data_IF_395356308808
#
_entry.id   IF_395356308808
#
_cell.length_a   1.000
_cell.length_b   1.000
_cell.length_c   1.000
_cell.angle_alpha   90.00
_cell.angle_beta   90.00
_cell.angle_gamma   90.00
#
_symmetry.space_group_name_H-M   'P 1'
#
loop_
_entity.id
_entity.type
_entity.pdbx_description
1 polymer ?
#
# COMPACT_ATOMS: atom_id res chain seq x y z
N UNK A 1 -21.85 19.33 -34.29
CA UNK A 1 -20.70 18.61 -33.81
C UNK A 1 -20.90 17.30 -33.22
N UNK A 2 -20.99 16.02 -33.24
CA UNK A 2 -21.07 15.15 -32.94
C UNK A 2 -20.31 14.42 -32.05
N UNK A 3 -20.14 14.42 -30.87
CA UNK A 3 -18.91 14.19 -29.79
C UNK A 3 -19.30 12.41 -29.44
N UNK A 4 -18.31 11.69 -29.62
CA UNK A 4 -18.14 10.60 -29.80
C UNK A 4 -17.63 9.90 -28.58
N UNK A 5 -17.67 9.64 -28.04
CA UNK A 5 -16.66 8.18 -26.83
C UNK A 5 -16.66 7.21 -26.91
N UNK A 6 -15.21 6.49 -27.36
CA UNK A 6 -14.58 5.01 -27.53
C UNK A 6 -14.17 4.68 -26.63
N UNK A 7 -14.61 3.56 -25.71
CA UNK A 7 -14.42 2.79 -24.86
C UNK A 7 -13.93 1.53 -25.48
N UNK A 8 -12.29 1.44 -25.17
CA UNK A 8 -11.56 0.03 -25.77
C UNK A 8 -11.42 -0.94 -24.18
N UNK A 9 -12.25 -2.19 -24.49
CA UNK A 9 -12.16 -2.96 -23.14
C UNK A 9 -11.05 -3.91 -24.10
N UNK A 10 -9.45 -4.06 -22.89
CA UNK A 10 -8.54 -5.28 -23.01
C UNK A 10 -8.38 -5.98 -21.50
N UNK A 11 -7.70 -6.98 -21.87
CA UNK A 11 -7.18 -7.72 -21.06
C UNK A 11 -6.01 -6.96 -20.73
N UNK A 12 -5.01 -7.61 -18.95
CA UNK A 12 -4.00 -7.57 -18.77
C UNK A 12 -3.00 -8.45 -18.95
N UNK A 13 -1.54 -8.22 -19.59
CA UNK A 13 -0.46 -9.31 -19.87
C UNK A 13 -0.42 -9.85 -18.11
N UNK A 14 -0.31 -11.88 -18.36
CA UNK A 14 -0.37 -11.73 -17.10
C UNK A 14 1.37 -11.72 -16.77
N UNK A 15 2.34 -10.49 -17.11
CA UNK A 15 3.54 -11.05 -16.74
C UNK A 15 3.70 -9.68 -15.97
N UNK A 16 4.34 -9.92 -14.68
CA UNK A 16 4.77 -8.32 -13.72
C UNK A 16 5.75 -7.74 -14.68
N UNK A 17 4.84 -6.19 -14.54
CA UNK A 17 5.85 -5.09 -15.13
C UNK A 17 6.11 -4.17 -13.87
N UNK A 18 7.25 -3.32 -13.94
CA UNK A 18 7.45 -2.93 -13.25
C UNK A 18 6.32 -1.33 -13.10
N UNK A 19 5.95 -1.25 -13.99
CA UNK A 19 4.83 -0.33 -14.41
C UNK A 19 3.31 -0.87 -15.13
N UNK A 20 2.37 -0.69 -14.11
CA UNK A 20 1.48 -1.25 -14.07
C UNK A 20 0.23 -0.95 -15.44
N UNK A 21 0.88 0.43 -16.16
CA UNK A 21 0.05 0.39 -17.70
C UNK A 21 0.99 -0.25 -18.26
N UNK A 22 2.05 -1.01 -18.53
CA UNK A 22 2.60 -2.03 -19.54
C UNK A 22 2.10 -3.40 -19.50
N UNK A 23 1.36 -3.14 -18.88
CA UNK A 23 0.33 -4.50 -18.80
C UNK A 23 -0.92 -4.40 -20.05
N UNK A 24 -0.74 -3.63 -20.48
CA UNK A 24 -2.38 -3.62 -21.17
C UNK A 24 -1.85 -3.82 -22.23
N UNK A 25 -2.20 -4.50 -22.71
CA UNK A 25 -1.89 -5.75 -23.89
C UNK A 25 -2.58 -4.93 -24.99
N UNK A 26 -1.31 -4.92 -26.07
CA UNK A 26 -1.64 -3.82 -27.42
C UNK A 26 -0.36 -2.94 -27.77
N UNK A 27 -0.31 -2.52 -28.75
CA UNK A 27 0.73 -1.18 -29.01
C UNK A 27 0.89 -0.30 -27.77
N UNK A 28 2.36 -0.22 -28.16
CA UNK A 28 2.31 1.46 -27.73
C UNK A 28 1.89 2.18 -28.04
N UNK A 29 1.31 2.24 -29.41
CA UNK A 29 0.42 2.91 -29.76
C UNK A 29 -0.82 2.86 -29.27
N UNK A 30 -1.47 2.01 -28.33
CA UNK A 30 -2.75 2.53 -27.80
C UNK A 30 -2.62 3.27 -26.52
N UNK A 31 -1.46 3.40 -26.14
CA UNK A 31 -1.35 3.64 -24.59
C UNK A 31 -1.45 5.61 -25.10
N UNK A 32 -0.36 5.88 -26.24
CA UNK A 32 -0.53 7.35 -27.03
C UNK A 32 -1.83 8.01 -27.34
N UNK A 33 -2.63 7.53 -27.75
CA UNK A 33 -3.67 8.00 -28.41
C UNK A 33 -4.69 8.01 -27.61
N UNK A 34 -4.88 7.19 -26.67
CA UNK A 34 -5.85 7.28 -25.10
C UNK A 34 -5.69 8.56 -24.45
N UNK A 35 -6.78 9.35 -24.12
CA UNK A 35 -7.40 10.16 -23.36
C UNK A 35 -7.20 10.43 -21.94
N UNK A 36 -7.94 8.56 -21.56
CA UNK A 36 -7.58 8.29 -20.34
C UNK A 36 -7.46 6.74 -20.40
N UNK A 37 -6.60 6.60 -19.73
CA UNK A 37 -6.60 4.76 -19.22
C UNK A 37 -7.12 4.19 -17.86
N UNK A 38 -7.60 3.03 -17.90
CA UNK A 38 -7.92 2.66 -17.18
C UNK A 38 -8.09 1.53 -16.70
N UNK A 39 -7.38 0.74 -15.05
CA UNK A 39 -6.59 -0.57 -15.15
C UNK A 39 -7.45 -1.06 -13.62
N UNK A 40 -8.30 -2.08 -13.66
CA UNK A 40 -8.80 -2.82 -12.25
C UNK A 40 -7.76 -3.88 -12.11
N UNK A 41 -7.20 -4.11 -11.49
CA UNK A 41 -6.10 -5.38 -11.28
C UNK A 41 -6.82 -5.68 -9.92
N UNK A 42 -6.72 -7.24 -9.95
CA UNK A 42 -7.98 -8.07 -8.94
C UNK A 42 -6.96 -8.63 -8.09
N UNK A 43 -6.72 -8.72 -7.03
CA UNK A 43 -5.83 -9.02 -6.01
C UNK A 43 -6.26 -10.19 -5.05
N UNK A 44 -5.93 -10.47 -3.96
CA UNK A 44 -6.24 -11.76 -3.20
C UNK A 44 -7.22 -11.37 -2.47
N UNK A 45 -8.24 -12.04 -2.46
CA UNK A 45 -9.45 -11.99 -0.91
C UNK A 45 -10.65 -10.93 -1.66
N UNK A 46 -11.08 -11.06 -2.45
CA UNK A 46 -11.84 -10.08 -3.97
C UNK A 46 -11.40 -8.44 -3.61
N UNK A 47 -9.76 -8.28 -2.90
CA UNK A 47 -9.12 -7.18 -2.63
C UNK A 47 -8.86 -6.51 -4.26
N UNK A 48 -8.24 -5.04 -4.43
CA UNK A 48 -7.91 -5.12 -6.01
C UNK A 48 -7.56 -3.65 -5.78
N UNK A 49 -7.28 -3.08 -6.84
CA UNK A 49 -7.03 -1.64 -7.07
C UNK A 49 -7.46 -1.10 -8.41
N UNK A 50 -7.77 0.12 -8.31
CA UNK A 50 -8.18 0.76 -9.64
C UNK A 50 -7.36 1.88 -9.66
N UNK A 51 -6.92 1.74 -10.84
CA UNK A 51 -5.80 2.70 -11.39
C UNK A 51 -5.96 3.47 -12.35
N UNK A 52 -6.12 4.90 -12.41
CA UNK A 52 -5.98 5.83 -13.26
C UNK A 52 -4.97 6.87 -14.07
N UNK A 53 -5.25 6.86 -15.35
CA UNK A 53 -4.47 7.90 -15.77
C UNK A 53 -4.90 8.24 -17.02
N UNK A 54 -4.87 9.86 -17.14
CA UNK A 54 -4.95 10.69 -18.23
C UNK A 54 -4.50 12.05 -18.84
N UNK A 55 -5.16 12.41 -19.67
CA UNK A 55 -4.62 13.78 -20.22
C UNK A 55 -5.12 15.04 -18.77
N UNK A 56 -6.47 14.85 -18.96
CA UNK A 56 -6.58 15.97 -18.07
C UNK A 56 -7.22 15.16 -16.79
N UNK A 57 -6.91 14.54 -16.25
CA UNK A 57 -7.22 13.76 -15.22
C UNK A 57 -5.36 13.93 -14.54
N UNK A 58 -5.37 13.77 -12.88
CA UNK A 58 -4.43 13.63 -11.98
C UNK A 58 -4.58 11.82 -11.90
N UNK A 59 -3.52 11.47 -12.24
CA UNK A 59 -3.05 9.89 -11.67
C UNK A 59 -3.48 9.83 -10.35
N UNK A 60 -4.25 8.44 -10.30
CA UNK A 60 -5.00 7.75 -9.00
C UNK A 60 -4.65 6.68 -8.74
N UNK A 61 -4.90 6.20 -7.77
CA UNK A 61 -4.56 4.69 -7.27
C UNK A 61 -6.07 4.31 -6.46
N UNK A 62 -6.89 3.93 -6.41
CA UNK A 62 -8.05 3.55 -4.85
C UNK A 62 -7.75 2.11 -4.98
N UNK A 63 -7.77 1.21 -3.41
CA UNK A 63 -7.89 0.47 -3.16
C UNK A 63 -9.84 -0.20 -3.31
N UNK A 64 -9.73 -0.86 -3.95
CA UNK A 64 -11.41 -1.52 -4.23
C UNK A 64 -11.50 -2.93 -3.58
N UNK A 65 -12.32 -2.90 -3.62
CA UNK A 65 -12.90 -4.54 -3.02
C UNK A 65 -14.25 -5.02 -4.21
N UNK A 66 -14.00 -6.03 -4.41
CA UNK A 66 -15.23 -7.18 -5.05
C UNK A 66 -16.58 -7.43 -4.21
N UNK A 67 -17.81 -7.31 -4.72
CA UNK A 67 -19.23 -7.69 -3.63
C UNK A 67 -19.63 -8.80 -4.75
N UNK A 68 -19.76 -9.74 -3.93
CA UNK A 68 -20.04 -11.10 -5.26
C UNK A 68 -22.06 -10.73 -4.89
N UNK A 69 -22.30 -10.36 -4.30
CA UNK A 69 -23.61 -9.80 -3.95
C UNK A 69 -24.25 -9.06 -4.77
N UNK A 70 -23.76 -7.98 -5.09
CA UNK A 70 -24.09 -7.02 -5.88
C UNK A 70 -23.09 -7.03 -6.69
N UNK A 71 -22.49 -7.77 -7.58
CA UNK A 71 -21.50 -7.91 -8.76
C UNK A 71 -21.02 -6.07 -9.56
N UNK A 72 -20.40 -5.46 -8.29
CA UNK A 72 -19.56 -4.80 -8.71
C UNK A 72 -18.43 -4.53 -7.33
N UNK A 73 -17.13 -3.05 -7.88
CA UNK A 73 -16.69 -3.09 -7.09
C UNK A 73 -16.81 -1.84 -6.14
N UNK A 74 -16.73 -1.86 -4.58
CA UNK A 74 -16.97 -1.29 -3.97
C UNK A 74 -15.32 -0.62 -3.46
N UNK A 75 -15.37 0.77 -3.26
CA UNK A 75 -14.50 2.17 -3.17
C UNK A 75 -14.17 1.91 -1.84
N UNK A 76 -13.20 1.63 -1.69
CA UNK A 76 -12.56 1.39 -0.18
C UNK A 76 -11.34 2.98 0.22
N UNK A 77 -10.95 3.59 -0.50
CA UNK A 77 -10.41 4.41 -0.21
C UNK A 77 -9.41 4.69 -1.23
N UNK A 78 -8.49 5.93 -1.03
CA UNK A 78 -6.56 5.98 -1.15
C UNK A 78 -6.30 4.65 -0.98
N UNK A 79 -5.38 4.18 -2.06
CA UNK A 79 -4.16 3.12 -1.81
C UNK A 79 -3.32 3.00 -0.91
N UNK A 80 -2.74 4.04 -1.32
CA UNK A 80 -1.27 4.61 -0.33
C UNK A 80 -2.06 5.00 0.82
N UNK A 81 -3.48 5.89 1.17
CA UNK A 81 -3.17 5.94 2.35
C UNK A 81 -3.27 4.51 3.07
N UNK A 82 -4.21 3.78 2.64
CA UNK A 82 -4.68 2.43 3.74
C UNK A 82 -3.55 1.44 3.47
N UNK A 83 -2.30 1.78 2.48
CA UNK A 83 -1.32 0.69 2.65
C UNK A 83 -0.30 1.33 4.08
N UNK A 84 -0.42 2.88 4.37
CA UNK A 84 0.32 3.20 4.97
C UNK A 84 -0.13 3.29 6.38
N UNK A 85 -1.45 3.09 6.68
CA UNK A 85 -2.61 2.61 8.05
C UNK A 85 -2.49 1.37 8.49
N UNK A 86 -2.03 0.45 7.37
CA UNK A 86 -1.72 -1.38 7.67
C UNK A 86 -0.73 -1.42 8.18
N UNK A 87 0.29 -0.47 7.07
CA UNK A 87 1.53 -1.13 8.13
C UNK A 87 1.89 -0.44 9.56
N UNK A 88 1.30 0.91 9.30
CA UNK A 88 1.27 1.01 10.94
C UNK A 88 0.90 0.57 12.20
N UNK A 89 -0.78 -0.27 11.72
CA UNK A 89 -0.97 -1.17 12.64
C UNK A 89 0.00 -2.71 12.57
N UNK A 90 0.17 -3.05 11.82
CA UNK A 90 1.14 -4.02 11.90
C UNK A 90 2.51 -3.97 12.59
N UNK A 91 3.00 -2.92 12.63
CA UNK A 91 4.32 -2.56 13.15
C UNK A 91 4.35 -2.35 14.66
N UNK A 92 2.91 -1.29 15.23
CA UNK A 92 2.18 -1.56 16.47
C UNK A 92 1.80 -2.98 17.53
N UNK A 93 1.39 -3.64 16.08
CA UNK A 93 1.53 -5.17 17.03
C UNK A 93 2.15 -6.39 17.37
N UNK A 94 3.17 -5.78 16.44
CA UNK A 94 4.30 -6.64 16.24
C UNK A 94 5.30 -6.22 18.22
N UNK A 95 5.40 -4.90 18.00
CA UNK A 95 5.61 -4.51 19.20
C UNK A 95 5.04 -4.22 20.65
N UNK A 96 3.63 -4.51 20.94
CA UNK A 96 2.86 -5.23 21.68
C UNK A 96 3.14 -6.86 21.65
N UNK A 97 3.81 -7.50 20.61
CA UNK A 97 3.65 -8.98 21.14
C UNK A 97 5.16 -8.88 21.56
N UNK A 98 5.66 -8.12 21.58
CA UNK A 98 7.52 -8.67 21.51
C UNK A 98 7.25 -8.17 22.98
N UNK A 99 6.77 -7.10 23.25
CA UNK A 99 6.82 -6.31 24.72
C UNK A 99 5.81 -7.48 25.98
N UNK A 100 4.63 -8.38 25.40
CA UNK A 100 3.88 -9.38 26.08
C UNK A 100 4.58 -10.56 26.58
N UNK A 101 4.85 -11.03 25.22
CA UNK A 101 5.54 -12.57 25.53
C UNK A 101 7.15 -12.25 25.18
N UNK A 102 7.72 -11.88 25.16
CA UNK A 102 9.25 -11.71 25.45
C UNK A 102 9.81 -10.05 26.79
N UNK A 103 8.70 -9.52 27.19
CA UNK A 103 9.51 -8.59 27.82
C UNK A 103 10.36 -7.44 26.98
N UNK A 104 10.21 -7.49 25.78
CA UNK A 104 11.44 -6.58 24.81
C UNK A 104 10.18 -5.13 24.57
N UNK A 105 11.14 -4.38 24.91
CA UNK A 105 10.31 -2.59 25.40
C UNK A 105 10.89 -1.61 23.82
N UNK A 106 12.16 -2.85 22.75
CA UNK A 106 13.01 -2.02 22.10
C UNK A 106 12.57 -2.90 20.66
N UNK A 107 12.19 -2.67 19.82
CA UNK A 107 11.87 -2.78 18.26
C UNK A 107 12.56 -2.80 17.38
N UNK A 108 13.51 -3.56 16.62
CA UNK A 108 14.18 -2.98 15.21
C UNK A 108 12.73 -3.65 13.90
N UNK A 109 13.17 -2.52 12.59
CA UNK A 109 12.16 -2.83 11.83
C UNK A 109 12.59 -4.59 11.55
N UNK A 110 13.85 -5.06 11.30
CA UNK A 110 14.26 -6.56 11.55
C UNK A 110 13.02 -7.43 12.27
N UNK A 111 12.81 -6.84 13.63
CA UNK A 111 12.14 -7.89 14.26
C UNK A 111 10.60 -7.92 13.51
N UNK A 112 10.14 -6.80 13.06
CA UNK A 112 9.07 -6.50 12.39
C UNK A 112 9.32 -7.70 11.15
N UNK A 113 9.79 -7.12 10.31
CA UNK A 113 9.37 -8.54 8.98
C UNK A 113 9.46 -9.44 9.22
N UNK A 114 10.49 -9.82 10.22
CA UNK A 114 10.87 -11.19 11.17
C UNK A 114 9.58 -11.81 11.28
N UNK A 115 8.83 -11.26 11.80
CA UNK A 115 7.16 -11.96 12.69
C UNK A 115 6.52 -12.30 11.53
N UNK A 116 7.12 -11.32 9.88
CA UNK A 116 5.97 -11.80 9.16
C UNK A 116 6.77 -12.86 8.04
N UNK A 117 8.05 -12.64 8.06
CA UNK A 117 8.29 -13.78 7.44
C UNK A 117 8.78 -13.36 5.96
N UNK A 118 8.87 -12.09 6.29
CA UNK A 118 9.44 -11.09 4.57
C UNK A 118 11.15 -10.99 4.64
N UNK A 119 11.69 -11.03 3.92
CA UNK A 119 13.09 -11.42 3.29
C UNK A 119 13.67 -10.09 3.57
N UNK A 120 14.68 -9.83 4.19
CA UNK A 120 15.32 -8.50 4.08
C UNK A 120 15.70 -8.14 2.89
N UNK A 121 16.02 -6.85 2.46
CA UNK A 121 15.68 -6.01 1.61
C UNK A 121 14.32 -6.52 0.39
N UNK A 122 13.19 -6.61 1.06
CA UNK A 122 11.98 -7.03 -0.18
C UNK A 122 11.44 -5.98 -0.11
N UNK A 123 10.30 -5.56 -0.76
CA UNK A 123 9.31 -4.44 -0.76
C UNK A 123 9.24 -4.04 0.54
N UNK A 124 8.23 -5.00 0.79
CA UNK A 124 7.37 -5.41 2.34
C UNK A 124 8.47 -5.10 3.57
N UNK A 125 9.55 -5.31 3.41
CA UNK A 125 10.69 -5.40 4.19
C UNK A 125 11.22 -3.62 4.37
N UNK A 126 11.11 -2.97 3.29
CA UNK A 126 11.49 -1.75 2.62
C UNK A 126 10.70 -0.76 3.40
N UNK A 127 9.44 -1.29 3.05
CA UNK A 127 7.81 -0.62 3.44
C UNK A 127 7.78 -0.25 5.21
N UNK A 128 8.14 -1.42 5.93
CA UNK A 128 8.03 -1.70 7.34
C UNK A 128 9.24 0.02 7.88
N UNK A 129 10.66 -0.77 7.27
CA UNK A 129 11.67 0.59 7.64
C UNK A 129 11.47 2.07 7.81
N UNK A 130 10.46 2.34 6.87
CA UNK A 130 10.02 3.47 6.01
C UNK A 130 9.06 4.30 6.81
N UNK A 131 7.89 3.20 7.33
CA UNK A 131 7.09 3.44 8.16
C UNK A 131 6.93 3.80 9.64
N UNK A 132 7.95 2.74 10.04
CA UNK A 132 8.34 2.88 11.69
C UNK A 132 9.43 4.17 11.61
N UNK A 133 9.85 4.66 10.66
CA UNK A 133 10.82 6.12 10.61
C UNK A 133 9.92 7.32 10.10
N UNK A 134 8.65 7.01 9.60
CA UNK A 134 7.70 7.78 9.78
C UNK A 134 6.94 8.20 11.14
N UNK A 135 6.63 7.07 11.68
CA UNK A 135 5.98 7.10 13.16
C UNK A 135 6.94 7.30 13.61
N UNK A 136 7.94 7.17 14.10
CA UNK A 136 9.25 8.41 15.20
C UNK A 136 9.00 9.73 14.75
N UNK A 137 8.72 10.35 13.39
CA UNK A 137 9.21 11.61 13.19
C UNK A 137 7.60 12.47 13.45
N UNK A 138 6.38 11.23 13.24
CA UNK A 138 4.54 11.72 13.97
C UNK A 138 5.19 11.77 15.23
N UNK A 139 6.02 11.26 16.15
CA UNK A 139 5.66 11.52 17.94
C UNK A 139 4.99 9.94 17.65
N UNK A 140 4.91 8.81 17.41
CA UNK A 140 4.50 7.51 17.29
C UNK A 140 4.94 6.82 18.25
N UNK A 141 6.14 6.86 17.65
CA UNK A 141 7.35 6.45 18.11
C UNK A 141 8.39 6.77 18.56
N UNK A 142 8.95 6.53 19.98
CA UNK A 142 10.52 7.22 20.25
C UNK A 142 11.59 6.16 19.40
N UNK A 143 13.36 6.75 19.44
CA UNK A 143 14.23 6.18 19.51
C UNK A 143 14.45 5.12 20.90
N UNK A 144 14.75 4.01 20.61
CA UNK A 144 15.25 3.15 21.88
C UNK A 144 16.73 3.19 22.30
N UNK A 145 17.20 2.27 22.68
CA UNK A 145 18.50 2.74 23.58
C UNK A 145 20.00 2.94 22.09
N UNK A 146 19.70 2.02 21.46
CA UNK A 146 20.36 1.85 20.30
C UNK A 146 20.27 2.03 18.88
N UNK A 147 21.02 2.42 18.06
CA UNK A 147 20.64 2.98 16.21
C UNK A 147 19.86 1.89 15.96
N UNK A 148 18.39 2.68 15.15
CA UNK A 148 18.00 1.76 14.33
C UNK A 148 16.99 0.94 15.54
N UNK A 149 16.96 1.02 16.81
CA UNK A 149 15.95 0.79 17.80
C UNK A 149 14.31 1.77 18.14
N UNK A 150 13.09 1.19 18.51
CA UNK A 150 12.00 2.07 18.23
C UNK A 150 11.55 1.29 19.41
N UNK A 151 10.53 2.23 20.43
CA UNK A 151 9.79 1.80 21.39
C UNK A 151 8.62 2.82 21.15
N UNK A 152 7.47 2.32 21.88
CA UNK A 152 6.27 2.88 21.43
C UNK A 152 6.54 4.07 22.88
N UNK A 153 5.61 5.23 22.52
CA UNK A 153 5.38 6.24 23.21
C UNK A 153 4.75 5.55 24.38
N UNK A 154 5.28 6.02 25.54
CA UNK A 154 4.36 5.84 27.12
C UNK A 154 3.21 6.40 27.36
N UNK A 155 1.95 5.68 27.60
CA UNK A 155 0.64 6.82 27.44
C UNK A 155 0.49 8.13 28.38
N UNK A 156 1.67 8.22 29.17
CA UNK A 156 2.02 9.37 30.28
C UNK A 156 1.81 10.53 29.88
N UNK A 157 2.47 10.58 28.27
CA UNK A 157 2.62 11.88 27.34
C UNK A 157 1.64 12.81 26.69
N UNK A 158 0.37 11.81 26.63
CA UNK A 158 -0.57 11.97 26.02
C UNK A 158 -1.50 13.13 26.33
N UNK A 159 -1.15 14.48 27.36
CA UNK A 159 -2.42 14.86 27.87
C UNK A 159 -1.62 16.23 27.03
N UNK A 160 -2.19 17.05 26.12
CA UNK A 160 -1.68 18.12 25.45
C UNK A 160 -3.42 18.34 24.66
#
# INVERSE_FOLDING_TARGET
>A
ENRVCIILITHLAKQNHDYNFDRITGSAGLQGIADCMWLIDRGESNKGSFTGRGRDILDFEFAVQWDDSKFRYEYLGDKKKLDLQENRLNVIKVMEYLKKDFNKTECTPGDVYKYYGYKPNSSEANNISRTMTRMRKNYELESGSKFGTYKLVSEEHNHF
#
